data_IF_609495090001
#
_entry.id   IF_609495090001
#
_cell.length_a   1.000
_cell.length_b   1.000
_cell.length_c   1.000
_cell.angle_alpha   90.00
_cell.angle_beta   90.00
_cell.angle_gamma   90.00
#
_symmetry.space_group_name_H-M   'P 1'
#
loop_
_entity.id
_entity.type
_entity.pdbx_description
1 polymer ?
#
# COMPACT_ATOMS: atom_id res chain seq x y z
N UNK A 1 -79.22 7.43 -49.45
CA UNK A 1 -80.45 8.02 -49.38
C UNK A 1 -79.30 9.84 -48.92
N UNK A 2 -80.49 11.00 -49.14
CA UNK A 2 -80.50 12.02 -48.85
C UNK A 2 -79.31 12.34 -48.23
N UNK A 3 -78.32 13.91 -48.34
CA UNK A 3 -78.91 15.31 -49.05
C UNK A 3 -77.57 16.38 -48.86
N UNK A 4 -77.29 16.62 -50.43
CA UNK A 4 -76.81 18.15 -50.66
C UNK A 4 -77.30 19.40 -49.27
N UNK A 5 -77.13 20.60 -49.98
CA UNK A 5 -76.30 21.59 -50.58
C UNK A 5 -75.28 22.34 -49.61
N UNK A 6 -74.67 23.07 -50.63
CA UNK A 6 -74.47 24.46 -50.74
C UNK A 6 -74.04 25.79 -49.59
N UNK A 7 -72.74 26.64 -49.85
CA UNK A 7 -72.37 27.67 -49.84
C UNK A 7 -72.15 28.23 -48.81
N UNK A 8 -71.47 29.37 -48.88
CA UNK A 8 -71.41 30.57 -47.89
C UNK A 8 -70.13 31.27 -47.44
N UNK A 9 -69.23 31.66 -48.17
CA UNK A 9 -68.17 32.70 -47.99
C UNK A 9 -68.80 33.82 -47.17
N UNK A 10 -68.66 34.13 -46.30
CA UNK A 10 -68.63 35.47 -45.61
C UNK A 10 -67.40 36.10 -44.72
N UNK A 11 -66.81 37.23 -45.35
CA UNK A 11 -65.75 38.14 -44.57
C UNK A 11 -66.37 38.55 -43.21
N UNK A 12 -65.23 37.90 -42.31
CA UNK A 12 -65.33 38.86 -41.00
C UNK A 12 -64.14 39.37 -40.91
N UNK A 13 -64.45 40.56 -40.02
CA UNK A 13 -62.78 41.56 -39.84
C UNK A 13 -62.50 41.19 -38.65
N UNK A 14 -61.31 41.00 -38.43
CA UNK A 14 -60.58 40.41 -37.12
C UNK A 14 -60.08 41.98 -36.55
N UNK A 15 -60.84 41.94 -35.63
CA UNK A 15 -60.52 43.73 -34.50
C UNK A 15 -59.47 42.43 -33.69
N UNK A 16 -58.20 43.05 -33.70
CA UNK A 16 -57.15 42.68 -33.08
C UNK A 16 -57.58 43.64 -31.67
N UNK A 17 -57.77 43.46 -30.52
CA UNK A 17 -58.20 43.67 -29.15
C UNK A 17 -57.24 42.94 -28.38
N UNK A 18 -55.68 44.31 -28.36
CA UNK A 18 -54.81 44.07 -27.57
C UNK A 18 -55.09 43.70 -26.03
N UNK A 19 -55.53 43.12 -25.59
CA UNK A 19 -55.51 42.69 -24.18
C UNK A 19 -54.09 42.97 -23.60
N UNK A 20 -53.24 43.63 -22.91
CA UNK A 20 -51.85 43.70 -22.29
C UNK A 20 -52.15 42.69 -20.73
N UNK A 21 -51.88 41.41 -21.29
CA UNK A 21 -51.72 40.95 -19.90
C UNK A 21 -50.41 41.15 -19.22
N UNK A 22 -50.19 42.30 -17.94
CA UNK A 22 -49.23 42.12 -17.23
C UNK A 22 -49.09 41.09 -16.26
N UNK A 23 -48.28 40.11 -17.23
CA UNK A 23 -47.34 38.91 -16.31
C UNK A 23 -46.26 39.56 -15.68
N UNK A 24 -46.98 40.24 -14.33
CA UNK A 24 -45.53 40.13 -13.30
C UNK A 24 -44.78 38.89 -13.14
N UNK A 25 -43.95 38.67 -14.12
CA UNK A 25 -42.64 38.05 -13.73
C UNK A 25 -42.20 37.85 -12.22
N UNK A 26 -42.70 36.99 -11.61
CA UNK A 26 -42.27 37.02 -9.99
C UNK A 26 -40.62 36.36 -10.67
N UNK A 27 -39.66 37.29 -9.72
CA UNK A 27 -38.55 37.24 -10.08
C UNK A 27 -38.53 35.67 -9.37
N UNK A 28 -38.46 34.66 -9.17
CA UNK A 28 -37.51 33.13 -8.84
C UNK A 28 -36.31 33.67 -8.39
N UNK A 29 -36.56 33.48 -7.09
CA UNK A 29 -34.82 33.92 -6.24
C UNK A 29 -34.15 32.09 -7.06
N UNK A 30 -33.59 32.32 -7.55
CA UNK A 30 -32.60 31.40 -7.92
C UNK A 30 -31.18 31.27 -6.70
N UNK A 31 -32.27 30.32 -5.76
CA UNK A 31 -31.34 29.53 -4.24
C UNK A 31 -29.96 29.07 -5.18
N UNK A 32 -29.06 29.37 -5.28
CA UNK A 32 -27.99 28.25 -5.97
C UNK A 32 -27.29 27.28 -4.80
N UNK A 33 -28.26 26.56 -4.40
CA UNK A 33 -27.74 25.07 -3.61
C UNK A 33 -27.57 24.04 -4.43
N UNK A 34 -26.62 24.13 -5.55
CA UNK A 34 -26.18 22.80 -6.26
C UNK A 34 -24.86 22.78 -5.52
N UNK A 35 -24.78 22.25 -4.35
CA UNK A 35 -23.64 21.90 -4.43
C UNK A 35 -22.96 20.63 -5.00
N UNK A 36 -21.43 21.17 -5.57
CA UNK A 36 -20.68 20.30 -6.99
C UNK A 36 -21.60 18.86 -6.72
N UNK A 37 -21.78 18.76 -8.03
CA UNK A 37 -22.13 16.87 -7.58
C UNK A 37 -20.79 16.13 -7.18
N UNK A 38 -20.97 15.15 -6.37
CA UNK A 38 -20.27 14.15 -6.05
C UNK A 38 -19.33 13.57 -7.39
N UNK A 39 -17.89 13.28 -7.68
CA UNK A 39 -16.93 12.99 -8.79
C UNK A 39 -17.08 11.68 -8.38
N UNK A 40 -17.32 10.51 -9.23
CA UNK A 40 -17.17 9.03 -9.69
C UNK A 40 -15.77 9.34 -10.57
N UNK A 41 -14.97 8.30 -9.81
CA UNK A 41 -13.30 7.93 -10.05
C UNK A 41 -13.22 6.25 -10.54
N UNK A 42 -12.41 6.84 -11.82
CA UNK A 42 -12.45 4.87 -12.83
C UNK A 42 -11.44 5.06 -12.00
N UNK A 43 -10.70 3.88 -11.88
CA UNK A 43 -9.22 3.58 -11.43
C UNK A 43 -8.86 1.82 -12.23
N UNK A 44 -7.36 1.85 -12.27
CA UNK A 44 -7.04 0.47 -12.60
C UNK A 44 -5.92 0.17 -12.00
N UNK A 45 -5.23 -1.03 -11.21
CA UNK A 45 -4.41 -1.46 -10.23
C UNK A 45 -4.62 -1.01 -8.79
N UNK A 46 -3.58 -1.55 -8.09
CA UNK A 46 -3.77 -1.02 -6.55
C UNK A 46 -1.99 -0.98 -5.93
N UNK A 47 -1.51 0.31 -5.95
CA UNK A 47 -0.12 0.02 -5.60
C UNK A 47 0.63 1.32 -6.50
N UNK A 48 1.90 1.28 -6.37
CA UNK A 48 2.56 2.44 -7.26
C UNK A 48 2.55 1.68 -8.43
N UNK A 49 2.37 0.73 -8.87
CA UNK A 49 2.50 -0.40 -9.59
C UNK A 49 4.35 -0.56 -10.24
N UNK A 50 5.48 0.12 -9.78
CA UNK A 50 6.13 -0.30 -10.02
C UNK A 50 7.24 -1.51 -9.78
N UNK A 51 8.19 -2.38 -10.73
CA UNK A 51 8.44 -3.37 -10.50
C UNK A 51 7.38 -4.53 -10.22
N UNK A 52 7.41 -5.70 -9.52
CA UNK A 52 6.65 -6.98 -9.74
C UNK A 52 4.78 -6.43 -9.09
N UNK A 53 3.87 -7.09 -10.26
CA UNK A 53 2.75 -6.80 -9.98
C UNK A 53 2.41 -8.46 -9.11
N UNK A 54 2.19 -8.31 -8.42
CA UNK A 54 1.76 -9.71 -7.13
C UNK A 54 0.70 -10.37 -7.75
N UNK A 55 -0.52 -9.86 -8.53
CA UNK A 55 -1.21 -10.86 -9.56
C UNK A 55 -1.10 -11.11 -10.92
N UNK A 56 -0.39 -9.92 -11.14
CA UNK A 56 0.76 -10.14 -12.65
C UNK A 56 1.47 -11.51 -12.35
N UNK A 57 2.30 -11.37 -11.12
CA UNK A 57 3.40 -13.04 -10.96
C UNK A 57 2.26 -13.98 -10.93
N UNK A 58 1.24 -13.90 -10.39
CA UNK A 58 0.73 -15.12 -10.30
C UNK A 58 -0.14 -15.35 -11.67
N UNK A 59 -0.59 -14.64 -12.21
CA UNK A 59 -1.09 -14.46 -13.51
C UNK A 59 0.24 -15.17 -14.56
N UNK A 60 1.46 -14.63 -14.45
CA UNK A 60 2.36 -15.42 -15.23
C UNK A 60 2.98 -17.11 -15.05
N UNK A 61 2.65 -17.18 -13.77
CA UNK A 61 2.71 -18.52 -13.10
C UNK A 61 1.64 -19.43 -13.54
N UNK A 62 0.62 -18.56 -14.04
CA UNK A 62 -0.36 -19.72 -14.42
C UNK A 62 -0.87 -19.66 -15.98
N UNK A 63 0.33 -19.22 -16.46
CA UNK A 63 0.66 -19.17 -18.33
C UNK A 63 1.62 -20.00 -18.24
N UNK A 64 2.36 -20.58 -17.16
CA UNK A 64 3.43 -21.32 -17.30
C UNK A 64 5.00 -20.80 -17.11
N UNK A 65 4.75 -19.91 -16.67
CA UNK A 65 6.36 -19.28 -16.70
C UNK A 65 7.32 -19.24 -15.97
N UNK A 66 8.38 -19.43 -16.24
CA UNK A 66 9.31 -19.77 -14.78
C UNK A 66 9.73 -18.54 -13.99
N UNK A 67 9.96 -18.85 -12.56
CA UNK A 67 10.55 -17.74 -11.71
C UNK A 67 11.73 -16.80 -12.40
N UNK A 68 12.22 -17.19 -12.79
CA UNK A 68 13.23 -16.56 -14.08
C UNK A 68 12.30 -15.65 -15.12
N UNK A 69 11.73 -16.19 -15.93
CA UNK A 69 10.82 -15.43 -17.06
C UNK A 69 10.16 -14.62 -15.78
N UNK A 70 9.51 -14.58 -15.02
CA UNK A 70 8.39 -13.78 -14.15
C UNK A 70 9.72 -12.34 -13.76
N UNK A 71 10.65 -12.88 -12.94
CA UNK A 71 11.45 -11.51 -12.21
C UNK A 71 12.20 -11.23 -13.48
N UNK A 72 13.02 -11.55 -14.51
CA UNK A 72 13.29 -10.75 -15.90
C UNK A 72 11.99 -9.90 -15.84
N UNK A 73 11.10 -10.50 -16.18
CA UNK A 73 10.06 -9.23 -16.86
C UNK A 73 9.66 -8.23 -16.00
N UNK A 74 9.51 -8.46 -14.46
CA UNK A 74 9.61 -6.91 -13.66
C UNK A 74 10.43 -6.43 -13.47
N UNK A 75 11.79 -7.25 -13.19
CA UNK A 75 13.23 -5.93 -12.89
C UNK A 75 14.16 -6.85 -14.48
N UNK A 76 14.32 -6.22 -15.42
CA UNK A 76 14.79 -6.16 -16.75
C UNK A 76 15.81 -5.65 -16.29
N UNK A 77 16.75 -6.29 -16.97
CA UNK A 77 18.41 -5.97 -17.02
C UNK A 77 19.39 -6.03 -15.81
N UNK A 78 18.76 -6.78 -15.20
CA UNK A 78 19.29 -7.28 -13.71
C UNK A 78 19.59 -8.60 -13.78
N UNK A 79 21.00 -9.11 -13.06
CA UNK A 79 21.18 -10.38 -12.70
C UNK A 79 21.01 -10.91 -11.67
N UNK A 80 20.95 -11.81 -11.44
CA UNK A 80 20.80 -12.86 -10.17
C UNK A 80 21.77 -13.00 -9.21
N UNK A 81 21.71 -12.60 -7.87
CA UNK A 81 22.59 -13.06 -6.64
C UNK A 81 22.46 -13.43 -5.54
N UNK A 82 23.18 -13.39 -4.74
CA UNK A 82 22.81 -14.03 -3.29
C UNK A 82 23.27 -13.58 -1.97
N UNK A 83 22.53 -13.05 -1.27
CA UNK A 83 22.04 -12.48 0.10
C UNK A 83 21.73 -13.06 1.49
N UNK A 84 22.55 -12.85 2.28
CA UNK A 84 22.12 -13.78 3.38
C UNK A 84 22.56 -12.88 4.49
N UNK A 85 22.68 -13.54 6.37
CA UNK A 85 22.44 -12.31 7.04
C UNK A 85 20.64 -12.37 7.72
N UNK A 86 21.21 -11.33 9.15
CA UNK A 86 19.95 -11.06 9.63
C UNK A 86 19.44 -9.34 9.09
N UNK A 87 18.13 -9.10 9.52
CA UNK A 87 17.53 -8.08 9.20
C UNK A 87 17.01 -7.79 10.77
N UNK A 88 16.94 -6.33 10.78
CA UNK A 88 16.53 -5.82 11.88
C UNK A 88 15.34 -4.99 11.89
N UNK A 89 13.96 -5.15 12.45
CA UNK A 89 12.72 -4.86 12.27
C UNK A 89 12.17 -4.16 13.47
N UNK A 90 12.10 -3.13 13.80
CA UNK A 90 11.39 -2.11 14.49
C UNK A 90 9.96 -2.34 14.52
N UNK A 91 9.55 -2.96 15.53
CA UNK A 91 8.02 -3.84 15.93
C UNK A 91 7.44 -2.31 16.31
N UNK A 92 6.45 -1.85 15.47
CA UNK A 92 5.77 -0.73 15.66
C UNK A 92 4.48 -1.20 16.58
N UNK A 93 3.76 -2.14 16.70
CA UNK A 93 2.37 -2.57 17.51
C UNK A 93 2.87 -2.32 19.06
N UNK A 94 4.76 -2.82 19.59
CA UNK A 94 4.75 -2.84 20.73
C UNK A 94 5.65 -1.40 21.38
N UNK A 95 4.17 -0.40 21.56
CA UNK A 95 4.24 0.75 22.52
C UNK A 95 4.81 0.78 24.19
N UNK A 96 4.94 -0.12 24.90
CA UNK A 96 5.55 -0.43 26.06
C UNK A 96 7.03 0.65 25.97
N UNK A 97 7.10 1.26 27.29
CA UNK A 97 8.49 1.70 27.05
C UNK A 97 9.94 0.79 27.54
N UNK A 98 9.54 -0.24 27.23
CA UNK A 98 10.45 -1.68 27.39
C UNK A 98 10.22 -3.11 26.76
N UNK A 99 11.06 -4.08 26.97
CA UNK A 99 10.76 -5.27 25.85
C UNK A 99 10.29 -6.17 26.59
N UNK A 100 8.84 -6.70 26.53
CA UNK A 100 8.44 -7.88 27.47
C UNK A 100 8.23 -9.03 26.76
N UNK A 101 8.17 -10.22 27.37
CA UNK A 101 8.15 -11.44 26.53
C UNK A 101 7.72 -12.82 27.55
N UNK A 102 6.46 -13.46 27.35
CA UNK A 102 6.68 -15.00 28.18
C UNK A 102 7.44 -15.63 28.99
N UNK A 103 7.84 -16.15 29.29
CA UNK A 103 8.70 -16.71 30.05
C UNK A 103 8.81 -18.22 29.07
N UNK A 104 9.90 -18.84 28.38
CA UNK A 104 10.27 -19.50 27.64
C UNK A 104 11.28 -20.36 28.26
N UNK A 105 11.12 -21.51 28.65
CA UNK A 105 12.91 -22.57 28.77
C UNK A 105 14.00 -22.12 27.32
N UNK A 106 15.04 -22.24 28.12
CA UNK A 106 16.48 -21.78 27.18
C UNK A 106 16.59 -20.53 26.89
N UNK A 107 15.08 -19.50 27.74
CA UNK A 107 15.46 -17.75 27.41
C UNK A 107 16.65 -17.52 27.68
N UNK A 108 17.23 -16.62 27.23
CA UNK A 108 18.50 -15.98 27.92
C UNK A 108 18.31 -14.26 27.51
N UNK A 109 19.23 -13.36 28.51
CA UNK A 109 19.27 -12.28 28.01
C UNK A 109 21.17 -11.96 27.73
N UNK A 110 21.11 -11.10 26.73
CA UNK A 110 22.53 -10.97 26.26
C UNK A 110 22.15 -9.16 26.67
N UNK A 111 23.59 -8.92 27.21
CA UNK A 111 23.98 -7.39 27.59
C UNK A 111 24.71 -7.46 26.43
N UNK A 112 24.70 -6.09 25.43
CA UNK A 112 25.79 -5.27 24.77
C UNK A 112 26.58 -5.10 25.13
N UNK A 113 27.05 -4.51 26.25
CA UNK A 113 28.45 -3.72 27.09
C UNK A 113 29.79 -4.76 27.38
N UNK A 114 28.55 -5.62 27.74
CA UNK A 114 29.79 -7.00 27.57
C UNK A 114 29.85 -7.81 26.97
N UNK A 115 29.01 -8.50 26.06
CA UNK A 115 28.56 -9.65 25.20
C UNK A 115 28.11 -10.58 25.69
N UNK A 116 28.28 -10.56 27.78
CA UNK A 116 27.78 -11.99 28.28
C UNK A 116 26.24 -12.23 28.07
N UNK A 117 25.96 -13.74 28.15
CA UNK A 117 24.57 -14.07 27.69
C UNK A 117 24.49 -14.89 29.24
N UNK A 118 23.19 -14.56 29.79
CA UNK A 118 22.50 -14.71 31.10
C UNK A 118 21.74 -15.87 30.57
N UNK A 119 21.69 -17.03 31.07
CA UNK A 119 20.23 -17.93 31.18
C UNK A 119 18.96 -17.99 31.78
N UNK A 120 17.85 -17.79 31.47
CA UNK A 120 17.05 -17.38 32.64
C UNK A 120 16.21 -18.56 33.11
N UNK A 121 16.01 -18.44 34.61
CA UNK A 121 15.17 -19.69 35.22
C UNK A 121 14.01 -19.95 34.29
N UNK A 122 13.85 -21.64 34.63
CA UNK A 122 12.75 -21.94 34.00
C UNK A 122 11.69 -21.67 34.04
N UNK A 123 10.88 -21.56 32.83
CA UNK A 123 9.76 -20.89 32.37
C UNK A 123 8.69 -21.54 33.76
N UNK A 124 8.46 -22.51 34.11
CA UNK A 124 7.57 -23.28 35.49
C UNK A 124 7.63 -22.17 36.44
N UNK A 125 8.48 -21.48 36.50
CA UNK A 125 8.78 -20.69 37.79
C UNK A 125 8.82 -19.21 37.53
N UNK A 126 8.39 -18.73 36.21
CA UNK A 126 7.90 -17.11 36.33
C UNK A 126 7.36 -17.00 35.05
N UNK A 127 6.33 -16.46 34.88
CA UNK A 127 5.23 -15.73 33.49
C UNK A 127 6.04 -14.84 32.38
N UNK A 128 6.46 -13.79 33.08
CA UNK A 128 7.45 -12.77 31.70
C UNK A 128 8.31 -12.59 32.33
N UNK A 129 8.83 -11.57 31.77
CA UNK A 129 10.91 -11.10 31.77
C UNK A 129 10.30 -9.73 30.80
N UNK A 130 10.85 -8.45 31.49
CA UNK A 130 11.10 -7.42 30.96
C UNK A 130 12.54 -6.99 30.95
N UNK A 131 12.93 -5.85 29.83
CA UNK A 131 13.99 -5.30 29.62
C UNK A 131 13.50 -3.52 29.73
N UNK A 132 13.52 -3.34 30.76
CA UNK A 132 12.91 -1.84 31.27
C UNK A 132 14.63 -0.68 30.97
N UNK A 133 13.98 0.55 30.89
CA UNK A 133 14.97 1.62 30.82
C UNK A 133 15.45 1.66 32.41
N UNK A 134 16.80 2.00 33.19
CA UNK A 134 17.58 2.31 33.80
C UNK A 134 18.17 2.83 34.00
N UNK A 135 18.09 4.23 34.18
CA UNK A 135 18.97 5.65 33.83
C UNK A 135 19.40 6.04 32.73
N UNK A 136 19.69 7.15 32.31
CA UNK A 136 20.10 7.49 30.70
C UNK A 136 20.48 6.33 29.45
N UNK A 137 21.08 5.33 30.26
CA UNK A 137 21.68 4.83 28.92
C UNK A 137 21.41 3.34 29.82
N UNK A 138 21.24 3.06 30.53
CA UNK A 138 21.41 1.32 31.36
C UNK A 138 19.51 0.82 30.83
N UNK A 139 19.43 -0.46 31.55
CA UNK A 139 18.72 -1.31 31.41
C UNK A 139 18.35 -2.34 32.73
N UNK A 140 17.08 -2.45 33.16
CA UNK A 140 17.04 -3.45 34.05
C UNK A 140 16.30 -4.70 33.74
N UNK A 141 16.78 -6.07 33.94
CA UNK A 141 16.08 -7.18 33.71
C UNK A 141 15.26 -7.34 34.92
N UNK A 142 14.11 -7.65 34.51
CA UNK A 142 13.10 -8.23 36.06
C UNK A 142 11.83 -9.35 35.26
N UNK A 143 11.40 -9.79 36.12
CA UNK A 143 11.07 -11.00 36.15
C UNK A 143 9.34 -10.59 36.99
N UNK A 144 8.26 -11.28 36.30
CA UNK A 144 6.86 -11.32 36.54
C UNK A 144 6.20 -12.37 36.92
N UNK A 145 5.76 -12.81 38.09
CA UNK A 145 4.63 -13.59 38.43
C UNK A 145 3.11 -13.14 38.76
N UNK A 146 2.57 -13.73 37.87
CA UNK A 146 1.22 -14.19 37.56
C UNK A 146 0.72 -14.22 39.25
N UNK A 147 0.58 -14.94 40.04
CA UNK A 147 0.28 -15.40 41.58
C UNK A 147 0.40 -14.26 42.39
N UNK A 148 1.20 -13.59 42.61
CA UNK A 148 1.42 -11.96 43.13
C UNK A 148 1.36 -11.30 42.59
N UNK A 149 1.36 -11.02 41.35
CA UNK A 149 1.38 -9.87 40.38
C UNK A 149 2.42 -8.85 40.52
N UNK A 150 3.88 -9.21 41.10
CA UNK A 150 4.67 -8.65 40.92
C UNK A 150 6.03 -8.40 40.31
N UNK A 151 6.33 -7.72 39.85
CA UNK A 151 7.67 -7.24 39.53
C UNK A 151 8.85 -7.08 40.30
N UNK A 152 9.86 -8.45 40.21
CA UNK A 152 11.08 -8.84 40.87
C UNK A 152 12.42 -8.32 39.94
N UNK A 153 13.02 -7.04 40.80
CA UNK A 153 14.54 -6.63 39.70
C UNK A 153 14.82 -8.18 39.73
N UNK A 154 15.91 -8.73 38.61
CA UNK A 154 16.78 -9.46 38.36
C UNK A 154 18.22 -9.30 38.57
N UNK A 155 18.08 -8.33 37.52
CA UNK A 155 19.61 -7.74 37.26
C UNK A 155 19.40 -6.09 36.59
N UNK A 156 20.85 -5.85 36.77
CA UNK A 156 21.19 -4.39 35.90
C UNK A 156 22.08 -4.33 34.86
N UNK A 157 21.91 -4.02 33.52
CA UNK A 157 23.08 -3.70 32.54
C UNK A 157 23.25 -2.31 32.18
N UNK A 158 24.45 -1.92 32.17
CA UNK A 158 25.10 -1.09 31.61
C UNK A 158 25.08 -0.86 30.08
N UNK A 159 23.85 -0.53 29.48
CA UNK A 159 23.76 -0.62 27.73
C UNK A 159 22.14 -1.16 27.95
N UNK A 160 22.18 -1.71 26.29
CA UNK A 160 20.92 -2.37 26.04
C UNK A 160 21.21 -3.44 26.13
N UNK A 161 20.18 -4.33 25.96
CA UNK A 161 19.89 -5.45 26.04
C UNK A 161 19.48 -6.66 25.12
N UNK A 162 19.27 -8.21 24.99
CA UNK A 162 18.22 -8.75 24.28
C UNK A 162 18.10 -10.00 25.06
N UNK A 163 16.89 -10.30 24.00
CA UNK A 163 16.54 -11.58 24.42
C UNK A 163 16.92 -12.32 23.29
N UNK A 164 17.20 -13.93 23.37
CA UNK A 164 17.68 -14.59 22.37
C UNK A 164 17.84 -16.34 23.07
N UNK A 165 17.93 -16.95 21.75
CA UNK A 165 18.16 -18.66 22.87
C UNK A 165 17.28 -19.51 22.15
N UNK A 166 15.36 -19.25 22.54
CA UNK A 166 14.85 -19.83 21.84
C UNK A 166 14.56 -19.96 20.46
N UNK A 167 13.79 -20.85 20.15
CA UNK A 167 13.44 -20.72 18.39
C UNK A 167 12.08 -19.73 17.93
N UNK A 168 12.15 -19.65 19.28
CA UNK A 168 10.32 -18.49 18.84
C UNK A 168 10.23 -18.12 20.76
N UNK A 169 10.36 -16.42 20.50
CA UNK A 169 9.99 -15.56 21.74
C UNK A 169 8.56 -14.93 21.23
N UNK A 170 7.58 -15.13 22.40
CA UNK A 170 6.37 -14.51 22.37
C UNK A 170 6.33 -12.97 22.76
N UNK A 171 6.44 -11.94 21.99
CA UNK A 171 6.63 -10.73 23.15
C UNK A 171 5.13 -10.13 23.47
N UNK A 172 5.17 -9.68 24.22
CA UNK A 172 4.05 -9.52 25.01
C UNK A 172 3.40 -7.65 24.47
N UNK A 173 2.05 -7.39 23.89
CA UNK A 173 1.86 -6.07 23.51
C UNK A 173 1.33 -5.26 24.80
N UNK A 174 1.20 -4.04 24.27
CA UNK A 174 0.51 -2.82 25.37
C UNK A 174 -0.78 -3.63 25.93
N UNK A 175 -1.63 -4.40 24.50
CA UNK A 175 -2.77 -4.97 25.42
C UNK A 175 -2.66 -6.60 25.65
N UNK A 176 -1.61 -6.55 26.26
CA UNK A 176 -1.71 -8.08 26.70
C UNK A 176 -1.74 -9.20 25.95
N UNK A 177 -1.85 -9.20 24.41
CA UNK A 177 -1.63 -10.02 23.13
C UNK A 177 -0.10 -10.45 23.22
N UNK A 178 -0.13 -11.55 22.89
CA UNK A 178 1.16 -12.33 22.12
C UNK A 178 1.76 -12.11 20.93
N UNK A 179 2.75 -11.39 20.73
CA UNK A 179 3.03 -11.88 18.94
C UNK A 179 4.23 -12.36 19.27
N UNK A 180 4.60 -13.87 18.12
CA UNK A 180 5.38 -14.82 18.25
C UNK A 180 6.40 -13.94 17.08
N UNK A 181 7.96 -14.26 17.61
CA UNK A 181 9.19 -13.81 16.79
C UNK A 181 9.79 -14.87 16.37
N UNK A 182 10.57 -15.23 15.87
CA UNK A 182 12.12 -15.90 15.58
C UNK A 182 12.93 -14.98 15.51
N UNK A 183 14.21 -15.71 15.92
CA UNK A 183 15.41 -14.85 16.36
C UNK A 183 15.39 -14.50 17.65
N UNK A 184 16.27 -12.88 17.75
CA UNK A 184 15.87 -12.23 18.96
C UNK A 184 15.22 -10.84 19.19
N UNK A 185 14.71 -11.16 20.44
CA UNK A 185 13.89 -9.33 20.61
C UNK A 185 15.26 -8.44 21.48
N UNK A 186 15.46 -6.74 20.81
CA UNK A 186 16.43 -6.41 21.07
C UNK A 186 15.58 -4.93 21.83
N UNK A 187 16.34 -4.86 23.22
CA UNK A 187 15.49 -3.20 23.09
C UNK A 187 16.99 -2.21 22.75
N UNK A 188 16.23 -1.43 22.19
CA UNK A 188 17.23 -0.16 21.89
C UNK A 188 16.51 0.78 22.38
N UNK A 189 17.25 1.92 22.63
CA UNK A 189 17.34 3.47 22.67
C UNK A 189 17.04 4.08 21.92
N UNK A 190 16.45 5.47 22.13
CA UNK A 190 15.50 5.91 20.92
C UNK A 190 15.57 7.26 22.35
N UNK A 191 15.26 7.21 23.23
CA UNK A 191 15.35 9.01 23.73
C UNK A 191 15.49 9.22 25.33
N UNK A 192 15.98 7.68 25.77
CA UNK A 192 16.34 7.32 27.20
C UNK A 192 15.34 6.86 28.07
N UNK A 193 14.31 6.99 28.01
CA UNK A 193 13.45 7.10 29.33
C UNK A 193 12.39 5.95 28.34
N UNK A 194 12.55 5.93 27.08
CA UNK A 194 11.84 4.72 26.13
C UNK A 194 12.49 3.70 25.55
N UNK A 195 11.95 2.55 25.17
CA UNK A 195 12.42 1.70 24.73
C UNK A 195 12.42 0.66 23.48
N UNK A 196 12.25 1.39 22.68
CA UNK A 196 11.78 0.31 20.94
C UNK A 196 12.11 -1.10 21.00
N UNK A 197 11.17 -2.07 20.87
CA UNK A 197 11.50 -3.23 20.70
C UNK A 197 11.78 -3.28 18.86
N UNK A 198 13.13 -4.23 18.53
CA UNK A 198 13.28 -4.49 17.44
C UNK A 198 13.97 -6.01 17.45
N UNK A 199 12.95 -6.83 16.15
CA UNK A 199 13.15 -8.14 16.07
C UNK A 199 14.38 -8.39 15.18
N UNK A 200 15.53 -9.04 15.59
CA UNK A 200 16.56 -9.13 15.13
C UNK A 200 16.65 -10.84 14.14
N UNK A 201 16.40 -11.11 13.19
CA UNK A 201 15.85 -12.28 12.39
C UNK A 201 16.67 -12.75 11.50
N UNK A 202 17.27 -14.03 11.09
CA UNK A 202 17.97 -14.41 10.12
C UNK A 202 16.84 -14.09 8.58
N UNK A 203 17.82 -13.50 7.61
CA UNK A 203 16.61 -13.09 6.01
C UNK A 203 15.58 -13.93 6.03
N UNK A 204 16.27 -15.23 5.73
CA UNK A 204 15.10 -16.20 5.57
C UNK A 204 14.00 -16.41 6.33
N UNK A 205 14.15 -16.63 7.86
CA UNK A 205 12.99 -16.17 8.68
C UNK A 205 11.83 -15.04 8.91
N UNK A 206 12.65 -13.77 8.73
CA UNK A 206 12.35 -12.79 8.35
C UNK A 206 11.00 -12.99 7.10
N UNK A 207 11.56 -13.33 5.84
CA UNK A 207 10.40 -13.65 4.81
C UNK A 207 9.25 -14.22 4.56
N UNK A 208 9.21 -15.48 5.79
CA UNK A 208 8.39 -16.22 6.10
C UNK A 208 7.12 -15.62 7.01
N UNK A 209 7.66 -14.53 7.62
CA UNK A 209 6.79 -13.32 7.93
C UNK A 209 6.44 -12.01 6.74
N UNK A 210 6.81 -11.93 5.93
CA UNK A 210 6.87 -11.07 5.05
C UNK A 210 5.99 -11.35 3.96
N UNK A 211 6.36 -12.96 2.87
CA UNK A 211 5.70 -13.35 1.89
C UNK A 211 4.18 -13.46 2.42
N UNK A 212 3.85 -14.59 3.07
CA UNK A 212 2.29 -14.63 3.32
C UNK A 212 1.66 -12.73 3.72
N UNK A 213 1.72 -12.14 4.36
CA UNK A 213 1.18 -11.22 4.01
C UNK A 213 1.53 -10.06 2.58
N UNK A 214 1.99 -10.56 2.04
CA UNK A 214 2.13 -10.32 0.50
C UNK A 214 1.34 -10.83 -0.81
N UNK A 215 1.15 -12.25 -0.86
CA UNK A 215 1.09 -13.49 -1.51
C UNK A 215 -0.18 -13.86 -0.96
N UNK A 216 -0.96 -14.42 -1.50
CA UNK A 216 -1.94 -15.07 -1.30
C UNK A 216 -1.36 -16.66 -1.34
N UNK A 217 -1.30 -17.43 -0.40
CA UNK A 217 -0.37 -19.06 0.11
C UNK A 217 -1.22 -19.71 -1.01
N UNK A 218 -2.09 -19.86 -1.86
CA UNK A 218 -2.68 -20.76 -2.40
C UNK A 218 -2.18 -20.61 -4.04
N UNK A 219 -1.40 -19.58 -4.30
CA UNK A 219 -0.60 -19.53 -5.95
C UNK A 219 -0.04 -20.22 -5.79
N UNK A 220 0.35 -20.63 -7.47
CA UNK A 220 1.22 -21.11 -7.87
C UNK A 220 2.71 -21.24 -7.04
N UNK A 221 3.37 -21.76 -6.83
CA UNK A 221 4.48 -22.30 -6.69
C UNK A 221 5.44 -21.17 -7.37
N UNK A 222 5.74 -20.83 -8.40
CA UNK A 222 6.47 -19.59 -9.62
C UNK A 222 6.61 -18.16 -8.73
N UNK A 223 4.90 -17.79 -8.73
CA UNK A 223 4.21 -16.50 -8.22
C UNK A 223 5.03 -16.25 -6.89
N UNK A 224 4.89 -17.29 -5.78
CA UNK A 224 5.22 -17.31 -4.42
C UNK A 224 6.94 -17.08 -4.62
N UNK A 225 7.50 -18.06 -5.48
CA UNK A 225 8.74 -18.06 -5.53
C UNK A 225 9.31 -16.09 -6.05
N UNK A 226 8.81 -15.90 -6.79
CA UNK A 226 9.52 -14.96 -7.85
C UNK A 226 8.41 -13.21 -6.23
N UNK A 227 7.66 -13.61 -5.86
CA UNK A 227 7.51 -12.55 -4.43
C UNK A 227 8.39 -12.69 -3.28
N UNK A 228 9.10 -14.05 -3.08
CA UNK A 228 10.26 -14.35 -1.84
C UNK A 228 11.72 -13.62 -2.51
N UNK A 229 11.86 -13.77 -3.74
CA UNK A 229 12.81 -12.71 -4.46
C UNK A 229 12.79 -11.85 -4.44
N UNK A 230 11.57 -11.11 -4.88
CA UNK A 230 11.34 -8.72 -4.25
C UNK A 230 11.31 -8.86 -3.00
N UNK A 231 11.02 -9.66 -2.30
CA UNK A 231 11.14 -9.14 -1.11
C UNK A 231 12.42 -9.41 -0.43
N UNK A 232 12.91 -10.52 -0.94
CA UNK A 232 14.19 -10.55 -0.23
C UNK A 232 15.18 -9.59 -0.57
N UNK A 233 15.29 -8.86 -1.97
CA UNK A 233 16.09 -7.90 -2.75
C UNK A 233 16.08 -6.76 -2.15
N UNK A 234 14.40 -6.59 -1.67
CA UNK A 234 13.52 -5.28 -1.19
C UNK A 234 15.09 -4.98 0.54
N UNK A 235 14.64 -6.46 0.61
CA UNK A 235 15.28 -5.99 2.19
C UNK A 235 16.57 -5.88 2.54
N UNK A 236 17.51 -6.24 0.84
CA UNK A 236 18.86 -6.34 1.41
C UNK A 236 19.36 -5.13 0.88
N UNK A 237 18.61 -4.68 -0.11
CA UNK A 237 18.68 -3.14 -0.71
C UNK A 237 18.85 -1.82 0.36
N UNK A 238 17.32 -1.63 1.76
CA UNK A 238 17.10 -1.03 2.52
C UNK A 238 18.20 -1.56 4.08
N UNK A 239 19.06 -2.46 4.44
CA UNK A 239 19.89 -3.05 5.41
C UNK A 239 20.84 -2.39 4.67
N UNK A 240 21.24 -2.48 3.39
CA UNK A 240 22.71 -2.45 3.10
C UNK A 240 22.64 -0.62 2.80
N UNK A 241 21.51 -0.05 2.97
CA UNK A 241 21.33 1.55 3.12
C UNK A 241 20.70 2.49 4.63
N UNK A 242 21.04 1.35 5.14
CA UNK A 242 20.36 2.16 7.07
C UNK A 242 21.59 2.71 7.11
N UNK A 243 21.15 3.83 7.26
CA UNK A 243 21.76 5.20 7.80
C UNK A 243 21.55 5.40 9.32
N UNK A 244 20.98 4.84 9.91
CA UNK A 244 20.30 5.58 11.34
C UNK A 244 20.48 3.89 12.45
N UNK A 245 21.31 3.85 13.42
CA UNK A 245 21.95 2.86 13.90
C UNK A 245 21.05 1.50 14.77
N UNK A 246 19.83 1.81 14.98
CA UNK A 246 18.77 1.07 15.12
C UNK A 246 17.63 -0.17 14.38
N UNK A 247 17.80 -0.16 13.69
CA UNK A 247 16.96 -0.96 13.11
C UNK A 247 17.22 -1.15 11.24
N UNK A 248 17.00 -1.28 10.51
CA UNK A 248 17.12 -1.88 9.11
C UNK A 248 15.82 -1.51 8.14
N UNK A 249 14.41 -1.92 8.99
CA UNK A 249 13.02 -2.02 8.36
C UNK A 249 12.36 -1.85 9.47
N UNK A 250 11.07 -1.27 8.96
CA UNK A 250 9.62 -1.29 10.00
C UNK A 250 9.00 -1.89 9.35
N UNK A 251 8.15 -2.17 10.29
CA UNK A 251 6.63 -3.73 9.81
C UNK A 251 5.83 -3.29 9.15
N UNK A 252 5.43 -1.93 8.87
CA UNK A 252 4.21 -1.29 8.33
C UNK A 252 4.54 -1.18 6.64
N UNK A 253 3.51 -0.82 6.17
CA UNK A 253 3.45 -0.23 4.55
C UNK A 253 4.30 0.37 4.33
N UNK A 254 4.96 1.35 5.33
CA UNK A 254 5.66 2.39 4.52
C UNK A 254 7.39 1.46 4.39
N UNK A 255 7.65 0.28 4.90
CA UNK A 255 8.35 -0.34 4.68
C UNK A 255 8.07 -1.83 3.88
N UNK A 256 7.94 -3.15 5.07
CA UNK A 256 6.67 -4.32 4.29
C UNK A 256 6.34 -4.76 5.34
N UNK A 257 4.98 -5.17 5.24
CA UNK A 257 3.94 -6.04 6.43
C UNK A 257 4.74 -6.78 7.05
N UNK A 258 5.58 -7.26 8.52
CA UNK A 258 5.93 -8.34 8.83
C UNK A 258 5.43 -8.59 10.00
N UNK A 259 4.99 -9.77 9.90
CA UNK A 259 3.64 -10.13 10.57
C UNK A 259 4.20 -11.34 11.93
N UNK A 260 5.85 -11.48 11.78
CA UNK A 260 6.10 -12.34 12.42
C UNK A 260 5.78 -14.22 12.08
N UNK A 261 6.43 -14.63 13.73
CA UNK A 261 6.23 -16.12 13.42
C UNK A 261 4.79 -16.54 12.96
N UNK A 262 3.79 -15.80 13.11
CA UNK A 262 2.21 -16.42 13.29
C UNK A 262 1.99 -15.59 12.04
N UNK A 263 2.57 -15.73 11.29
CA UNK A 263 2.28 -15.04 9.56
C UNK A 263 2.75 -16.24 8.61
N UNK A 264 3.40 -17.14 9.28
CA UNK A 264 4.14 -18.21 8.42
C UNK A 264 3.25 -19.15 7.86
N UNK A 265 3.39 -19.94 6.85
CA UNK A 265 2.77 -20.41 5.86
C UNK A 265 3.27 -21.76 5.50
N UNK A 266 2.92 -22.63 5.07
CA UNK A 266 3.55 -23.98 4.79
C UNK A 266 4.15 -23.31 2.85
N UNK A 267 3.31 -23.11 2.53
CA UNK A 267 3.45 -22.95 1.12
C UNK A 267 4.31 -21.70 0.27
N UNK A 268 4.25 -20.70 1.44
CA UNK A 268 5.42 -19.44 1.03
C UNK A 268 6.62 -19.82 1.99
N UNK A 269 6.96 -20.76 2.77
CA UNK A 269 8.19 -21.50 3.36
C UNK A 269 8.80 -21.91 2.04
N UNK A 270 7.92 -22.63 1.21
CA UNK A 270 8.50 -24.03 1.03
C UNK A 270 8.90 -23.19 -0.73
N UNK A 271 8.48 -22.01 -0.85
CA UNK A 271 8.80 -20.89 -2.32
C UNK A 271 9.69 -20.21 -1.73
N UNK A 272 10.21 -19.57 -0.25
CA UNK A 272 11.37 -19.07 0.61
C UNK A 272 12.40 -20.07 0.44
N UNK A 273 12.32 -20.82 0.81
CA UNK A 273 13.50 -22.02 0.39
C UNK A 273 13.87 -22.28 -0.95
N UNK A 274 13.35 -22.83 -1.48
CA UNK A 274 13.17 -23.02 -2.75
C UNK A 274 14.18 -21.72 -3.85
N UNK A 275 13.69 -20.73 -3.28
CA UNK A 275 15.07 -19.46 -3.38
C UNK A 275 15.96 -18.99 -3.08
N UNK A 276 16.61 -19.92 -1.59
CA UNK A 276 17.21 -19.63 -0.63
C UNK A 276 18.57 -18.30 -0.74
N UNK A 277 18.28 -17.48 -0.38
CA UNK A 277 19.53 -16.45 -0.49
C UNK A 277 19.06 -15.70 -2.16
N UNK A 278 18.37 -15.82 -2.75
CA UNK A 278 18.40 -15.43 -4.55
C UNK A 278 17.96 -13.80 -4.24
N UNK A 279 18.72 -13.34 -4.87
CA UNK A 279 18.48 -11.87 -5.17
C UNK A 279 18.61 -11.22 -6.62
N UNK A 280 18.05 -9.87 -6.82
CA UNK A 280 18.18 -9.20 -8.12
C UNK A 280 19.26 -8.33 -7.89
N UNK A 281 20.34 -8.23 -8.84
CA UNK A 281 21.68 -6.86 -8.87
C UNK A 281 21.39 -6.22 -9.94
N UNK A 282 21.98 -4.73 -9.92
CA UNK A 282 22.00 -3.95 -11.36
C UNK A 282 23.43 -3.73 -10.67
N UNK A 283 24.12 -3.71 -11.54
CA UNK A 283 25.90 -3.34 -11.98
C UNK A 283 26.41 -4.02 -10.92
N UNK A 284 26.13 -5.45 -10.19
CA UNK A 284 26.78 -5.65 -9.06
C UNK A 284 26.16 -5.30 -7.24
N UNK A 285 25.30 -4.09 -7.45
CA UNK A 285 24.78 -4.08 -6.39
C UNK A 285 23.04 -4.32 -6.27
N UNK A 286 22.56 -4.96 -4.94
CA UNK A 286 20.92 -5.00 -4.75
C UNK A 286 20.21 -3.94 -5.54
N UNK A 287 19.11 -3.94 -5.68
CA UNK A 287 18.01 -3.58 -7.20
C UNK A 287 17.44 -2.87 -5.57
N UNK A 288 16.60 -2.09 -5.87
CA UNK A 288 14.77 -1.84 -4.86
C UNK A 288 13.80 -2.52 -5.48
N UNK A 289 13.88 -3.87 -5.02
CA UNK A 289 13.01 -4.17 -5.78
C UNK A 289 11.55 -3.98 -5.27
N UNK A 290 11.14 -3.20 -5.86
CA UNK A 290 9.88 -2.62 -5.30
C UNK A 290 8.29 -3.89 -5.80
N UNK A 291 7.34 -3.56 -5.72
CA UNK A 291 6.27 -4.52 -5.73
C UNK A 291 4.72 -4.34 -5.42
N UNK A 292 3.42 -3.93 -6.03
CA UNK A 292 2.47 -4.15 -5.46
C UNK A 292 1.49 -4.80 -6.06
N UNK A 293 0.38 -4.80 -5.21
CA UNK A 293 -1.09 -5.69 -5.79
C UNK A 293 -1.40 -5.96 -6.78
N UNK A 294 -1.02 -4.86 -7.71
CA UNK A 294 -1.90 -4.88 -8.95
C UNK A 294 -1.27 -3.79 -9.56
N UNK A 295 -0.58 -3.75 -11.25
CA UNK A 295 -0.16 -2.59 -11.83
C UNK A 295 -1.28 -2.31 -13.12
N UNK A 296 -2.36 -2.70 -13.11
CA UNK A 296 -3.50 -2.26 -13.81
C UNK A 296 -3.77 -3.10 -14.98
N UNK A 297 -2.11 -3.78 -15.56
CA UNK A 297 -2.09 -3.62 -17.27
C UNK A 297 -1.05 -3.14 -17.74
N UNK A 298 -0.01 -1.93 -16.48
CA UNK A 298 1.33 -1.85 -17.38
C UNK A 298 2.29 -1.63 -15.96
N UNK A 299 3.44 -1.75 -15.91
CA UNK A 299 4.24 -1.41 -14.84
C UNK A 299 4.42 0.07 -14.95
N UNK A 300 4.67 0.92 -13.89
CA UNK A 300 5.25 2.20 -13.67
C UNK A 300 6.81 2.17 -13.72
N UNK A 301 7.39 3.70 -14.76
CA UNK A 301 8.19 3.86 -14.44
C UNK A 301 8.78 4.40 -13.23
N UNK A 302 10.13 4.33 -12.92
CA UNK A 302 10.67 4.67 -11.44
C UNK A 302 11.78 5.90 -12.04
N UNK A 303 12.63 6.16 -11.02
CA UNK A 303 13.82 7.20 -11.47
C UNK A 303 14.79 6.00 -11.15
N UNK A 304 14.91 4.57 -11.76
CA UNK A 304 15.84 3.65 -11.73
C UNK A 304 16.02 2.76 -13.08
N UNK A 305 16.97 2.40 -13.93
CA UNK A 305 17.13 2.10 -15.48
C UNK A 305 16.39 0.79 -15.26
N UNK A 306 16.10 0.01 -14.32
CA UNK A 306 15.29 -1.68 -14.15
C UNK A 306 13.60 -0.96 -14.00
N UNK A 307 12.98 -0.17 -13.74
CA UNK A 307 11.80 0.40 -13.61
C UNK A 307 11.54 0.61 -14.47
N UNK A 308 11.00 0.44 -15.54
CA UNK A 308 10.61 0.35 -17.17
C UNK A 308 9.50 0.62 -16.96
N UNK A 309 8.49 1.57 -18.08
CA UNK A 309 6.91 1.26 -18.21
C UNK A 309 6.99 0.26 -19.36
N UNK A 310 5.99 -0.93 -18.82
CA UNK A 310 5.58 -1.76 -19.98
C UNK A 310 4.44 -1.99 -19.83
N UNK A 311 3.95 -2.50 -21.03
CA UNK A 311 2.50 -3.64 -20.36
C UNK A 311 2.46 -4.85 -19.99
N UNK A 312 1.79 -5.05 -19.25
CA UNK A 312 2.18 -5.94 -18.69
C UNK A 312 0.16 -7.03 -18.62
N UNK A 313 0.31 -7.81 -19.73
CA UNK A 313 -0.58 -8.61 -19.85
C UNK A 313 -1.06 -9.71 -19.03
N UNK A 314 -0.55 -10.29 -18.09
CA UNK A 314 -0.29 -11.20 -16.67
C UNK A 314 -1.05 -10.64 -15.79
N UNK A 315 -1.15 -9.39 -15.68
CA UNK A 315 -1.93 -8.20 -14.39
C UNK A 315 -3.30 -9.02 -14.33
N UNK A 316 -3.83 -8.81 -15.60
CA UNK A 316 -5.12 -9.32 -16.19
C UNK A 316 -5.64 -10.87 -16.65
N UNK A 317 -4.30 -11.54 -15.99
CA UNK A 317 -4.59 -12.93 -17.07
C UNK A 317 -5.75 -13.66 -16.57
N UNK A 318 -6.45 -14.36 -17.53
CA UNK A 318 -8.09 -15.14 -17.17
C UNK A 318 -7.03 -16.20 -15.82
N UNK A 319 -8.36 -16.18 -14.76
CA UNK A 319 -8.25 -17.04 -13.86
C UNK A 319 -7.19 -16.38 -12.83
N UNK A 320 -6.79 -15.53 -13.04
CA UNK A 320 -5.41 -14.65 -11.55
C UNK A 320 -6.44 -14.22 -10.42
N UNK A 321 -7.74 -14.29 -10.87
CA UNK A 321 -8.84 -13.15 -9.84
C UNK A 321 -8.54 -12.29 -9.19
N UNK A 322 -7.63 -11.54 -10.19
CA UNK A 322 -7.37 -9.78 -9.96
C UNK A 322 -8.69 -8.80 -10.02
N UNK A 323 -8.84 -8.34 -8.40
CA UNK A 323 -9.83 -7.34 -8.50
C UNK A 323 -9.30 -6.21 -8.75
N UNK A 324 -8.38 -5.79 -9.09
CA UNK A 324 -7.71 -4.01 -8.92
C UNK A 324 -7.23 -4.09 -10.64
N UNK A 325 -7.97 -4.99 -11.47
CA UNK A 325 -8.08 -4.72 -13.01
C UNK A 325 -8.75 -3.53 -13.09
N UNK A 326 -9.68 -3.44 -12.90
CA UNK A 326 -10.25 -2.12 -12.93
C UNK A 326 -11.29 -2.00 -11.55
N UNK A 327 -11.95 -0.59 -11.18
CA UNK A 327 -12.72 -0.16 -9.78
C UNK A 327 -13.27 0.98 -9.96
N UNK A 328 -14.22 1.22 -9.50
CA UNK A 328 -14.64 2.37 -9.50
C UNK A 328 -14.54 3.10 -8.24
N UNK A 329 -15.02 4.21 -7.61
CA UNK A 329 -15.14 4.62 -6.42
C UNK A 329 -16.02 6.48 -6.62
N UNK A 330 -16.66 6.90 -6.07
CA UNK A 330 -17.44 7.83 -5.68
C UNK A 330 -16.63 8.82 -4.80
N UNK A 331 -16.34 9.52 -4.34
CA UNK A 331 -15.85 10.91 -3.74
C UNK A 331 -16.70 11.99 -3.50
N UNK A 332 -17.03 12.72 -2.70
CA UNK A 332 -17.94 14.03 -2.31
C UNK A 332 -16.92 15.19 -2.88
N UNK A 333 -18.04 15.76 -3.32
CA UNK A 333 -17.97 17.23 -3.75
C UNK A 333 -16.24 18.02 -2.65
N UNK A 334 -16.85 17.99 -1.72
CA UNK A 334 -15.92 18.31 -0.37
C UNK A 334 -14.79 18.07 -0.85
N UNK A 335 -14.51 16.62 -0.80
CA UNK A 335 -13.23 15.92 -1.09
C UNK A 335 -11.99 16.52 -1.60
N UNK A 336 -13.53 16.29 -2.96
CA UNK A 336 -12.23 17.20 -4.46
C UNK A 336 -11.78 18.29 -4.12
N UNK A 337 -12.71 18.91 -3.72
CA UNK A 337 -12.85 20.41 -3.42
C UNK A 337 -11.27 21.10 -2.35
N UNK A 338 -11.39 19.96 -1.55
CA UNK A 338 -10.16 20.11 -0.27
C UNK A 338 -9.11 19.54 -0.83
N UNK A 339 -9.17 18.39 -1.72
CA UNK A 339 -7.75 17.94 -2.43
C UNK A 339 -6.99 19.17 -3.42
N UNK A 340 -7.85 19.64 -4.35
CA UNK A 340 -7.83 20.85 -5.37
C UNK A 340 -7.51 22.32 -4.61
N UNK A 341 -8.34 22.91 -4.04
CA UNK A 341 -8.50 23.83 -3.52
C UNK A 341 -8.85 25.23 -4.08
N UNK A 342 -9.27 24.77 -5.20
CA UNK A 342 -9.90 25.70 -6.16
C UNK A 342 -11.71 26.32 -6.28
N UNK A 343 -12.01 26.24 -5.02
CA UNK A 343 -13.66 26.48 -4.73
C UNK A 343 -14.50 25.43 -5.25
N UNK A 344 -15.26 25.18 -5.42
CA UNK A 344 -16.76 24.46 -6.25
C UNK A 344 -15.99 24.16 -7.50
N UNK A 345 -15.88 23.43 -7.65
CA UNK A 345 -15.29 22.07 -8.72
C UNK A 345 -16.34 22.76 -10.10
N UNK A 346 -15.72 22.91 -11.40
CA UNK A 346 -16.32 22.77 -12.31
C UNK A 346 -16.15 21.32 -12.98
N UNK A 347 -14.78 21.24 -13.50
CA UNK A 347 -14.83 20.30 -13.67
C UNK A 347 -12.98 19.54 -13.44
N UNK A 348 -13.08 17.84 -13.52
CA UNK A 348 -11.93 17.49 -13.72
C UNK A 348 -11.39 16.61 -14.41
N UNK A 349 -10.31 16.62 -14.97
CA UNK A 349 -9.57 16.32 -16.16
C UNK A 349 -8.32 15.38 -15.75
N UNK A 350 -7.94 14.32 -16.57
CA UNK A 350 -6.51 13.80 -16.56
C UNK A 350 -5.64 14.89 -17.78
N UNK A 351 -4.87 15.14 -17.66
CA UNK A 351 -4.20 16.13 -18.26
C UNK A 351 -2.66 15.97 -19.24
N UNK A 352 -2.06 14.86 -18.48
CA UNK A 352 -1.07 13.71 -19.09
C UNK A 352 -1.18 12.40 -18.75
N UNK A 353 -0.92 11.70 -19.47
CA UNK A 353 -0.99 10.25 -19.27
C UNK A 353 0.06 9.55 -19.95
N UNK A 354 0.62 8.50 -19.28
CA UNK A 354 2.07 7.78 -19.38
C UNK A 354 2.20 7.22 -21.56
N UNK A 355 1.11 6.89 -21.51
CA UNK A 355 0.90 6.50 -22.96
C UNK A 355 0.66 4.68 -22.93
N UNK A 356 1.42 4.25 -21.36
CA UNK A 356 1.56 2.51 -22.02
C UNK A 356 0.04 1.75 -21.20
N UNK A 357 -0.50 0.86 -22.41
CA UNK A 357 -1.44 0.04 -21.67
C UNK A 357 -2.87 0.59 -21.33
N UNK A 358 -4.13 0.46 -20.93
CA UNK A 358 -5.30 0.26 -21.76
C UNK A 358 -5.61 1.81 -21.25
N UNK A 359 -7.09 2.30 -22.07
CA UNK A 359 -7.37 3.91 -21.75
C UNK A 359 -5.66 5.29 -22.09
N UNK A 360 -4.83 5.03 -22.82
CA UNK A 360 -3.74 5.41 -23.22
C UNK A 360 -2.55 5.83 -21.73
N UNK A 361 -3.02 4.59 -20.87
CA UNK A 361 -2.24 5.08 -19.43
C UNK A 361 -2.26 5.52 -18.29
N UNK A 362 -1.54 4.73 -17.38
CA UNK A 362 -1.50 5.88 -15.79
C UNK A 362 -1.88 7.18 -16.15
N UNK A 363 -2.21 7.93 -15.22
CA UNK A 363 -2.37 9.49 -15.18
C UNK A 363 -1.06 9.80 -14.64
N UNK A 364 -0.78 10.67 -14.91
CA UNK A 364 0.20 11.76 -14.82
C UNK A 364 0.03 13.12 -13.58
N UNK A 365 -0.58 13.63 -14.52
CA UNK A 365 -1.16 14.95 -14.09
C UNK A 365 -2.62 15.61 -14.50
N UNK A 366 -3.46 15.86 -13.26
CA UNK A 366 -4.62 15.50 -12.81
C UNK A 366 -5.00 17.37 -13.11
N UNK A 367 -5.66 17.91 -13.51
CA UNK A 367 -6.03 19.41 -13.78
C UNK A 367 -8.00 19.15 -13.00
N UNK A 368 -7.93 19.89 -11.99
CA UNK A 368 -9.49 20.56 -11.69
C UNK A 368 -9.48 21.70 -11.98
N UNK A 369 -10.55 22.51 -12.22
CA UNK A 369 -10.71 24.10 -12.53
C UNK A 369 -11.90 24.25 -12.00
N UNK A 370 -12.01 25.13 -10.85
CA UNK A 370 -13.14 25.39 -9.67
C UNK A 370 -13.76 27.16 -9.78
N UNK A 371 -14.21 27.27 -9.37
CA UNK A 371 -14.42 28.81 -8.92
C UNK A 371 -13.82 29.89 -8.27
N UNK A 372 -12.52 29.60 -8.24
CA UNK A 372 -11.61 30.32 -7.35
C UNK A 372 -9.97 29.79 -7.91
N UNK A 373 -10.25 29.00 -9.36
CA UNK A 373 -9.29 29.19 -10.31
C UNK A 373 -9.23 28.00 -11.00
N UNK A 374 -7.91 27.21 -11.18
CA UNK A 374 -7.11 25.98 -11.48
C UNK A 374 -5.86 25.61 -10.73
N UNK A 375 -5.93 24.14 -10.77
CA UNK A 375 -4.78 23.25 -10.17
C UNK A 375 -4.54 22.26 -10.97
N UNK A 376 -3.14 22.03 -10.95
CA UNK A 376 -2.63 20.83 -11.32
C UNK A 376 -1.74 20.05 -10.56
N UNK A 377 -2.52 19.00 -10.12
CA UNK A 377 -1.88 17.87 -9.46
C UNK A 377 -1.02 17.24 -10.22
N UNK A 378 -0.16 15.86 -9.59
CA UNK A 378 0.36 14.90 -9.40
C UNK A 378 -0.84 13.56 -9.67
N UNK A 379 -0.93 12.91 -10.42
CA UNK A 379 -1.59 12.07 -10.23
C UNK A 379 -1.60 10.81 -8.62
N UNK A 380 -0.40 10.81 -7.83
CA UNK A 380 -0.12 10.15 -6.99
C UNK A 380 -0.49 11.19 -5.90
N UNK A 381 -0.31 12.72 -5.85
CA UNK A 381 -0.96 13.50 -4.69
C UNK A 381 -2.41 13.22 -4.93
N UNK A 382 -3.14 13.08 -6.30
CA UNK A 382 -4.39 13.21 -6.06
C UNK A 382 -4.89 11.71 -5.25
N UNK A 383 -4.17 10.44 -5.66
CA UNK A 383 -4.12 9.43 -4.85
C UNK A 383 -4.20 9.13 -3.48
N UNK A 384 -2.85 9.63 -2.94
CA UNK A 384 -2.91 9.99 -1.39
C UNK A 384 -4.05 10.83 -1.05
N UNK A 385 -4.12 11.86 -1.43
CA UNK A 385 -5.41 12.52 -0.76
C UNK A 385 -6.92 12.37 -1.09
N UNK A 386 -7.35 11.68 -1.75
CA UNK A 386 -8.37 11.05 -1.76
C UNK A 386 -8.29 9.30 -1.57
N UNK A 387 -7.19 9.07 -0.66
CA UNK A 387 -7.30 7.28 -0.52
C UNK A 387 -7.89 6.55 -1.50
N UNK A 388 -6.82 6.98 -3.02
CA UNK A 388 -7.41 6.08 -3.72
C UNK A 388 -6.25 4.33 -4.11
N UNK A 389 -6.94 3.74 -4.45
CA UNK A 389 -6.41 2.45 -5.31
C UNK A 389 -5.09 2.53 -5.35
N UNK A 390 -4.92 3.31 -6.83
CA UNK A 390 -4.05 3.49 -7.33
C UNK A 390 -3.80 4.84 -7.94
N UNK A 391 -2.49 5.56 -8.74
CA UNK A 391 -2.79 6.88 -9.24
C UNK A 391 -2.98 6.31 -10.89
N UNK A 392 -3.96 4.93 -11.34
CA UNK A 392 -4.05 4.99 -12.43
C UNK A 392 -5.12 5.46 -12.77
N UNK A 393 -6.08 6.63 -12.88
CA UNK A 393 -7.41 6.97 -13.15
C UNK A 393 -7.73 7.81 -13.98
N UNK A 394 -9.06 7.82 -14.16
CA UNK A 394 -10.02 8.39 -15.24
C UNK A 394 -11.06 8.76 -14.41
N UNK A 395 -11.61 9.92 -15.09
CA UNK A 395 -13.20 10.22 -15.14
C UNK A 395 -13.85 10.39 -16.20
N UNK A 396 -15.24 9.96 -15.81
CA UNK A 396 -16.18 10.10 -16.53
C UNK A 396 -15.95 11.31 -17.80
N UNK A 397 -15.98 10.84 -18.88
CA UNK A 397 -16.40 12.05 -19.82
C UNK A 397 -18.29 12.69 -19.30
N UNK A 398 -17.11 14.25 -19.30
CA UNK A 398 -18.91 14.79 -19.59
C UNK A 398 -19.85 15.00 -21.05
N UNK A 399 -21.07 15.17 -20.95
CA UNK A 399 -21.26 15.03 -22.17
C UNK A 399 -20.81 16.76 -22.84
N UNK A 400 -20.33 17.57 -22.49
CA UNK A 400 -19.88 18.47 -23.11
C UNK A 400 -18.28 18.57 -23.39
N UNK A 401 -17.74 17.50 -23.13
CA UNK A 401 -16.30 17.00 -23.84
C UNK A 401 -16.18 16.17 -25.30
N UNK A 402 -17.44 15.61 -26.20
CA UNK A 402 -17.66 15.55 -27.71
C UNK A 402 -17.27 16.49 -28.27
N UNK A 403 -16.46 16.37 -29.05
CA UNK A 403 -16.76 17.28 -30.18
C UNK A 403 -17.79 17.54 -31.14
N UNK A 404 -18.13 18.46 -30.66
CA UNK A 404 -19.50 19.16 -31.61
C UNK A 404 -19.26 18.15 -32.88
N UNK A 405 -20.40 17.40 -33.50
CA UNK A 405 -20.46 16.70 -34.50
C UNK A 405 -20.29 18.49 -36.16
N UNK A 406 -19.11 18.52 -36.33
CA UNK A 406 -19.58 19.88 -37.65
C UNK A 406 -20.59 19.25 -38.01
N UNK A 407 -22.40 20.19 -37.97
CA UNK A 407 -22.77 20.20 -38.65
C UNK A 407 -22.30 20.96 -39.77
N UNK A 408 -22.38 20.22 -41.25
CA UNK A 408 -22.33 20.73 -42.65
C UNK A 408 -23.53 21.26 -42.62
N UNK A 409 -23.78 22.68 -42.53
CA UNK A 409 -24.82 23.33 -43.26
C UNK A 409 -24.99 22.67 -44.68
N UNK A 410 -25.93 22.05 -44.95
CA UNK A 410 -26.49 21.94 -46.31
C UNK A 410 -27.00 23.01 -47.37
N UNK A 411 -25.80 23.46 -47.85
CA UNK A 411 -25.55 24.49 -49.01
C UNK A 411 -27.10 24.85 -49.94
N UNK A 412 -27.59 25.45 -49.78
CA UNK A 412 -28.07 26.44 -50.80
C UNK A 412 -28.93 27.79 -50.26
#
# INVERSE_FOLDING_TARGET
MRTVPISGRAIAAVVLSSTVISATAQARDFVPTATAPDTTINGRGFGHGRGLSQYGAQGAALAGKSVKQILDFYYPGTTVGKATGSIRVRVSADTTDGVRVGAVNKLSVRSFATGKVYVLPKASTRNQWSIDPNGEHGTKLSSYDAKTKKWTLYKTFTGMAQFEGPAVIGLVLPSGAVRRYRGALRAIDVSGTHLDTVNVVPLEYYLRGVVPREAVSSWKPAALQAQAVAARTYSVFHRDRATSKAYDLCDTTSCQVYGGYDSEETSTNNAIAATAGQIRLYKGKPIIAEFSSSNGGATAAGDVPYQLMKADSWDAYPKNGNPNVSWSVTRSAADMQSVFAVGSIRYVRVLKRSGVGPGGGRALTIEAVGSKGKRVLTADQVRIRLHLKSGWISFPARPLDMPTAVVEEPGR
#
